data_IF_907837572927
#
_entry.id   IF_907837572927
#
_cell.length_a   1.000
_cell.length_b   1.000
_cell.length_c   1.000
_cell.angle_alpha   90.00
_cell.angle_beta   90.00
_cell.angle_gamma   90.00
#
_symmetry.space_group_name_H-M   'P 1'
#
loop_
_entity.id
_entity.type
_entity.pdbx_description
1 polymer ?
#
# COMPACT_ATOMS: atom_id res chain seq x y z
N UNK A 1 -17.69 4.24 -12.77
CA UNK A 1 -16.94 3.43 -12.21
C UNK A 1 -16.41 2.17 -11.22
N UNK A 2 -17.48 2.64 -10.19
CA UNK A 2 -17.36 1.45 -9.35
C UNK A 2 -18.00 -0.18 -9.84
N UNK A 3 -19.10 0.47 -10.50
CA UNK A 3 -19.43 -0.95 -11.34
C UNK A 3 -18.63 -1.63 -12.40
N UNK A 4 -17.78 -0.68 -13.34
CA UNK A 4 -16.93 -1.37 -14.05
C UNK A 4 -15.99 -1.78 -13.14
N UNK A 5 -15.55 -1.28 -12.25
CA UNK A 5 -14.31 -1.86 -10.99
C UNK A 5 -14.55 -3.73 -11.45
N UNK A 6 -16.08 -3.30 -10.84
CA UNK A 6 -16.37 -4.91 -9.75
C UNK A 6 -17.09 -5.66 -10.96
N UNK A 7 -17.24 -5.43 -11.95
CA UNK A 7 -17.14 -6.05 -13.59
C UNK A 7 -15.41 -6.59 -13.85
N UNK A 8 -15.15 -5.60 -13.80
CA UNK A 8 -13.62 -6.05 -14.21
C UNK A 8 -12.44 -6.61 -13.34
N UNK A 9 -13.12 -6.74 -11.83
CA UNK A 9 -12.50 -7.73 -10.60
C UNK A 9 -13.24 -9.16 -11.06
N UNK A 10 -14.96 -9.47 -11.21
CA UNK A 10 -15.05 -10.36 -11.74
C UNK A 10 -14.64 -11.10 -12.90
N UNK A 11 -14.31 -10.35 -13.86
CA UNK A 11 -13.47 -11.05 -15.15
C UNK A 11 -11.85 -11.26 -14.91
N UNK A 12 -11.46 -10.64 -13.65
CA UNK A 12 -9.94 -11.82 -13.45
C UNK A 12 -9.99 -12.30 -12.71
N UNK A 13 -10.82 -12.02 -11.12
CA UNK A 13 -10.68 -12.82 -10.19
C UNK A 13 -11.94 -14.06 -10.53
N UNK A 14 -12.65 -14.49 -11.25
CA UNK A 14 -14.11 -15.33 -11.25
C UNK A 14 -15.50 -14.86 -10.00
N UNK A 15 -14.90 -14.16 -8.98
CA UNK A 15 -16.00 -13.71 -8.19
C UNK A 15 -16.75 -11.75 -8.86
N UNK A 16 -17.52 -11.52 -8.90
CA UNK A 16 -18.19 -10.47 -9.50
C UNK A 16 -18.67 -9.79 -7.87
N UNK A 17 -18.98 -10.13 -7.04
CA UNK A 17 -19.45 -10.13 -5.72
C UNK A 17 -18.49 -9.44 -4.78
N UNK A 18 -17.26 -10.05 -5.13
CA UNK A 18 -16.33 -10.29 -3.62
C UNK A 18 -16.48 -8.30 -3.04
N UNK A 19 -16.53 -8.34 -2.29
CA UNK A 19 -16.02 -6.50 -1.40
C UNK A 19 -14.98 -6.50 -1.91
N UNK A 20 -14.67 -5.00 -1.24
CA UNK A 20 -13.34 -4.54 -1.96
C UNK A 20 -12.67 -5.01 -0.54
N UNK A 21 -12.48 -5.61 0.71
CA UNK A 21 -11.89 -5.76 1.90
C UNK A 21 -11.51 -7.25 1.20
N UNK A 22 -12.43 -7.90 0.90
CA UNK A 22 -12.24 -9.59 0.33
C UNK A 22 -11.42 -9.71 -1.18
N UNK A 23 -10.64 -8.55 -1.17
CA UNK A 23 -10.22 -8.86 -2.96
C UNK A 23 -9.04 -9.30 -2.55
N UNK A 24 -8.41 -10.66 -2.88
CA UNK A 24 -7.35 -11.10 -2.62
C UNK A 24 -5.70 -11.17 -3.70
N UNK A 25 -4.69 -10.94 -4.11
CA UNK A 25 -3.72 -10.95 -5.56
C UNK A 25 -3.78 -12.50 -6.21
N UNK A 26 -4.07 -13.39 -5.03
CA UNK A 26 -4.80 -14.91 -5.47
C UNK A 26 -5.67 -15.26 -5.63
N UNK A 27 -6.34 -14.54 -5.69
CA UNK A 27 -7.61 -14.84 -6.50
C UNK A 27 -7.56 -14.63 -8.00
N UNK A 28 -6.49 -13.65 -8.15
CA UNK A 28 -6.34 -13.37 -9.66
C UNK A 28 -6.26 -14.30 -10.51
N UNK A 29 -6.70 -15.13 -11.58
CA UNK A 29 -6.34 -16.13 -12.39
C UNK A 29 -5.42 -16.10 -13.08
N UNK A 30 -4.99 -14.98 -14.14
CA UNK A 30 -4.29 -14.47 -14.54
C UNK A 30 -2.54 -14.35 -13.74
N UNK A 31 -1.57 -15.08 -14.34
CA UNK A 31 -0.48 -14.96 -13.27
C UNK A 31 0.20 -13.78 -13.88
N UNK A 32 -0.24 -13.01 -15.47
CA UNK A 32 0.29 -11.77 -15.34
C UNK A 32 -0.08 -10.66 -14.91
N UNK A 33 -1.34 -10.49 -14.62
CA UNK A 33 -1.91 -9.51 -14.27
C UNK A 33 -1.78 -9.54 -12.78
N UNK A 34 -1.77 -10.56 -12.39
CA UNK A 34 -0.79 -10.66 -10.67
C UNK A 34 0.28 -10.36 -10.21
N UNK A 35 1.38 -10.77 -11.07
CA UNK A 35 2.32 -9.96 -11.12
C UNK A 35 2.38 -8.52 -11.40
N UNK A 36 1.47 -7.83 -12.40
CA UNK A 36 1.43 -6.71 -12.22
C UNK A 36 1.03 -5.80 -11.27
N UNK A 37 -0.17 -6.73 -10.52
CA UNK A 37 -0.45 -6.18 -9.16
C UNK A 37 0.45 -5.71 -8.14
N UNK A 38 1.73 -6.75 -8.33
CA UNK A 38 2.45 -7.15 -7.41
C UNK A 38 3.57 -6.27 -7.42
N UNK A 39 4.12 -5.68 -8.56
CA UNK A 39 4.62 -4.91 -9.30
C UNK A 39 3.87 -2.94 -8.76
N UNK A 40 2.67 -2.83 -8.72
CA UNK A 40 2.46 -1.58 -8.55
C UNK A 40 2.00 -1.67 -6.92
N UNK A 41 1.99 -2.77 -5.94
CA UNK A 41 1.75 -2.92 -5.04
C UNK A 41 2.84 -2.61 -4.22
N UNK A 42 4.15 -2.64 -4.44
CA UNK A 42 5.64 -2.74 -3.62
C UNK A 42 6.27 -1.55 -4.64
N UNK A 43 6.06 -0.85 -5.57
CA UNK A 43 6.43 0.07 -6.33
C UNK A 43 6.11 1.47 -6.14
N UNK A 44 4.60 1.40 -6.47
CA UNK A 44 3.83 2.72 -6.28
C UNK A 44 2.98 3.16 -5.12
N UNK A 45 2.52 1.64 -4.99
CA UNK A 45 1.78 2.36 -2.94
C UNK A 45 3.02 1.63 -1.80
N UNK A 46 3.88 1.31 -2.28
CA UNK A 46 4.83 0.34 -0.79
C UNK A 46 4.32 -0.09 0.05
N UNK A 47 3.58 -1.11 -0.25
CA UNK A 47 2.41 -2.16 0.45
C UNK A 47 3.98 -3.08 0.98
N UNK A 48 3.43 -3.33 2.27
CA UNK A 48 4.76 -4.53 2.49
C UNK A 48 4.71 -5.76 1.84
N UNK A 49 5.48 -6.99 2.27
CA UNK A 49 5.59 -7.96 1.06
C UNK A 49 4.57 -8.94 1.60
N UNK A 50 3.72 -9.13 2.84
CA UNK A 50 2.93 -9.85 3.12
C UNK A 50 1.54 -9.51 3.04
N UNK A 51 1.27 -7.98 2.30
CA UNK A 51 0.30 -7.57 2.16
C UNK A 51 -0.31 -7.99 1.02
N UNK A 52 -1.24 -8.58 0.18
CA UNK A 52 -1.75 -9.43 -0.74
C UNK A 52 -3.36 -9.30 -1.56
N UNK A 53 -4.01 -7.89 -0.58
CA UNK A 53 -5.02 -7.05 -0.75
C UNK A 53 -4.61 -6.43 -1.77
N UNK A 54 -5.94 -6.37 -2.98
CA UNK A 54 -5.79 -5.64 -3.98
C UNK A 54 -7.22 -4.41 -3.60
N UNK A 55 -6.36 -3.31 -3.41
CA UNK A 55 -6.78 -1.75 -3.38
C UNK A 55 -7.41 -1.09 -4.65
N UNK A 56 -8.86 -0.19 -3.93
CA UNK A 56 -9.51 -0.14 -5.56
C UNK A 56 -8.63 0.60 -6.35
N UNK A 57 -7.74 1.65 -5.75
CA UNK A 57 -6.35 2.38 -6.72
C UNK A 57 -5.50 1.41 -7.70
N UNK A 58 -4.94 0.01 -7.15
CA UNK A 58 -4.46 -0.76 -7.58
C UNK A 58 -5.23 -1.20 -9.14
N UNK A 59 -6.74 -1.16 -8.41
CA UNK A 59 -7.83 -1.84 -9.10
C UNK A 59 -8.18 -1.17 -10.58
N UNK A 60 -8.01 0.12 -10.41
CA UNK A 60 -8.30 1.51 -11.48
C UNK A 60 -6.97 1.43 -11.87
N UNK A 61 -5.72 1.29 -12.01
CA UNK A 61 -4.74 1.52 -12.48
C UNK A 61 -4.58 -0.09 -13.62
N UNK A 62 -5.15 -1.13 -13.19
CA UNK A 62 -5.09 -2.55 -13.96
C UNK A 62 -6.62 -2.13 -15.05
N UNK A 63 -7.74 -1.82 -14.66
CA UNK A 63 -8.32 -1.64 -15.16
C UNK A 63 -8.31 -0.55 -16.79
N UNK A 64 -7.26 0.88 -16.54
CA UNK A 64 -6.90 1.39 -17.28
C UNK A 64 -6.16 1.05 -17.58
N UNK A 65 -5.44 -0.35 -17.74
CA UNK A 65 -4.37 -0.60 -19.00
C UNK A 65 -5.09 -2.14 -19.26
N UNK A 66 -5.94 -2.17 -19.32
CA UNK A 66 -6.55 -3.07 -19.34
C UNK A 66 -7.34 -2.78 -20.98
N UNK A 67 -7.89 -1.77 -20.48
CA UNK A 67 -8.87 -0.90 -21.68
C UNK A 67 -7.41 -0.14 -22.43
N UNK A 68 -6.47 -0.14 -22.54
CA UNK A 68 -5.66 0.57 -23.56
C UNK A 68 -5.83 1.96 -22.95
N UNK A 69 -6.05 2.72 -21.94
CA UNK A 69 -6.46 3.63 -21.37
C UNK A 69 -4.98 4.59 -20.52
N UNK A 70 -4.80 5.85 -20.94
CA UNK A 70 -3.53 6.15 -20.39
C UNK A 70 -4.09 6.56 -18.70
N UNK A 71 -3.29 6.57 -17.71
CA UNK A 71 -3.20 6.61 -16.25
C UNK A 71 -2.10 7.63 -16.21
N UNK A 72 -2.60 8.60 -14.80
CA UNK A 72 -1.30 9.43 -14.75
C UNK A 72 -1.38 8.94 -13.04
N UNK A 73 -0.11 7.98 -13.39
CA UNK A 73 0.77 7.61 -12.01
C UNK A 73 1.48 8.52 -10.70
N UNK A 74 1.31 9.46 -11.22
CA UNK A 74 2.21 10.62 -10.55
C UNK A 74 1.49 11.03 -9.08
N UNK A 75 0.08 10.89 -9.22
CA UNK A 75 -0.56 11.08 -7.66
C UNK A 75 -0.02 10.34 -6.70
N UNK A 76 -0.37 9.04 -7.07
CA UNK A 76 -0.03 7.86 -6.00
C UNK A 76 1.16 7.79 -5.75
N UNK A 77 2.39 7.49 -6.69
CA UNK A 77 3.91 7.58 -6.29
C UNK A 77 3.98 8.93 -5.42
N UNK A 78 3.37 10.18 -5.32
CA UNK A 78 3.41 10.97 -4.22
C UNK A 78 3.14 10.79 -3.11
N UNK A 79 1.63 10.23 -3.03
CA UNK A 79 1.22 9.70 -2.17
C UNK A 79 2.20 8.74 -1.09
N UNK A 80 2.73 7.79 -1.64
CA UNK A 80 3.48 7.08 -1.27
C UNK A 80 4.58 7.53 -0.28
N UNK A 81 5.16 8.75 -1.00
CA UNK A 81 6.38 9.51 -0.54
C UNK A 81 5.83 10.52 0.62
N UNK A 82 4.92 10.78 0.78
CA UNK A 82 4.33 11.72 1.78
C UNK A 82 3.93 10.58 3.08
N UNK A 83 3.52 9.84 2.92
CA UNK A 83 3.57 8.44 3.83
C UNK A 83 4.51 7.75 4.33
N UNK A 84 5.44 7.50 3.60
CA UNK A 84 7.29 7.53 3.82
C UNK A 84 7.53 8.57 4.62
N UNK A 85 7.58 9.63 4.42
CA UNK A 85 8.23 10.51 4.90
C UNK A 85 7.33 10.89 6.30
N UNK A 86 5.80 10.95 6.77
CA UNK A 86 5.26 10.57 7.97
C UNK A 86 5.81 9.69 8.79
N UNK A 87 5.96 8.37 8.24
CA UNK A 87 5.97 7.15 8.68
C UNK A 87 7.74 7.76 9.68
N UNK A 88 8.64 7.82 8.50
CA UNK A 88 10.05 8.16 8.71
C UNK A 88 10.08 9.28 9.89
N UNK A 89 9.40 10.78 9.93
CA UNK A 89 9.13 11.38 10.99
C UNK A 89 9.10 11.19 12.81
N UNK A 90 7.89 10.30 12.75
CA UNK A 90 7.35 9.36 13.65
C UNK A 90 8.53 8.57 14.59
N UNK A 91 8.76 8.15 13.56
CA UNK A 91 10.03 7.28 14.10
C UNK A 91 10.82 8.23 14.56
N UNK A 92 11.31 8.66 14.05
CA UNK A 92 12.42 10.08 14.88
C UNK A 92 12.05 10.77 16.51
N UNK A 93 10.87 11.15 16.16
CA UNK A 93 10.22 11.71 17.29
C UNK A 93 10.12 10.36 18.66
N UNK A 94 9.74 9.22 18.38
CA UNK A 94 9.80 8.43 19.31
C UNK A 94 11.53 7.98 20.05
N UNK A 95 12.11 7.66 19.10
CA UNK A 95 13.27 8.02 19.11
C UNK A 95 14.21 9.50 20.39
N UNK A 96 13.62 10.38 19.43
CA UNK A 96 14.16 11.99 20.49
C UNK A 96 13.77 11.82 21.86
N UNK A 97 12.27 11.50 21.62
CA UNK A 97 11.67 10.97 23.57
C UNK A 97 11.86 10.02 23.94
N UNK A 98 12.30 8.38 23.79
CA UNK A 98 12.70 7.98 24.14
C UNK A 98 14.61 8.11 25.18
N UNK A 99 15.11 8.45 23.99
CA UNK A 99 16.41 9.60 24.57
C UNK A 99 16.41 9.98 25.42
N UNK A 100 15.42 11.49 25.43
CA UNK A 100 15.32 12.22 26.27
C UNK A 100 14.75 11.26 27.82
N UNK A 101 14.02 10.51 27.91
CA UNK A 101 13.96 9.48 28.82
C UNK A 101 14.63 9.00 29.68
N UNK A 102 16.11 8.44 28.89
CA UNK A 102 17.14 8.15 29.48
C UNK A 102 18.11 8.99 30.16
N UNK A 103 18.28 10.14 29.78
CA UNK A 103 18.39 11.24 30.44
C UNK A 103 18.29 12.13 31.39
N UNK A 104 16.44 11.88 31.77
CA UNK A 104 15.65 12.41 32.61
C UNK A 104 15.89 11.54 34.00
N UNK A 105 16.26 10.26 33.73
CA UNK A 105 16.00 9.35 34.60
C UNK A 105 16.36 9.67 36.17
N UNK A 106 16.09 9.55 36.97
CA UNK A 106 17.00 10.10 38.20
C UNK A 106 18.00 9.26 39.21
N UNK A 107 17.78 7.82 38.30
CA UNK A 107 19.32 6.88 38.72
C UNK A 107 20.52 6.86 37.52
N UNK A 108 20.34 8.10 36.57
CA UNK A 108 22.14 8.56 35.79
C UNK A 108 22.75 9.34 36.87
N UNK A 109 22.69 9.83 37.78
CA UNK A 109 23.45 10.95 38.48
C UNK A 109 23.71 10.30 39.94
N UNK A 110 24.11 8.95 39.78
CA UNK A 110 24.43 8.15 41.50
C UNK A 110 25.95 7.52 41.34
N UNK A 111 26.73 8.10 40.63
CA UNK A 111 27.78 7.13 40.09
C UNK A 111 28.88 8.38 39.87
N UNK A 112 29.44 9.03 40.56
CA UNK A 112 30.29 10.00 40.45
C UNK A 112 31.12 10.22 41.84
#
# INVERSE_FOLDING_TARGET
>A
MDYELQNFWGSISGDPNAEPDDRFSTQIHNPAIRYFHMILAHTIFGKSKNDTAVTKEELFIKFCVSKGRPVNIAPFILANFDRIIETSLSHLEHLYLGVSDIWTSPSALTVA
#
